data_IF_779458293525
#
_entry.id   IF_779458293525
#
_cell.length_a   1.000
_cell.length_b   1.000
_cell.length_c   1.000
_cell.angle_alpha   90.00
_cell.angle_beta   90.00
_cell.angle_gamma   90.00
#
_symmetry.space_group_name_H-M   'P 1'
#
loop_
_entity.id
_entity.type
_entity.pdbx_description
1 polymer ?
#
# COMPACT_ATOMS: atom_id res chain seq x y z
N UNK A 1 3.21 -17.22 37.60
CA UNK A 1 2.69 -16.10 36.27
C UNK A 1 1.05 -15.97 36.24
N UNK A 2 0.70 -14.86 36.57
CA UNK A 2 -0.97 -14.54 35.64
C UNK A 2 -0.97 -15.12 34.36
N UNK A 3 -2.12 -16.17 34.22
CA UNK A 3 -2.53 -16.74 32.74
C UNK A 3 -2.67 -15.46 31.90
N UNK A 4 -3.12 -14.20 32.07
CA UNK A 4 -3.54 -12.86 31.25
C UNK A 4 -2.20 -12.83 31.12
N UNK A 5 -1.00 -12.46 31.81
CA UNK A 5 0.75 -12.43 31.41
C UNK A 5 0.95 -12.62 30.34
N UNK A 6 0.76 -14.37 30.87
CA UNK A 6 1.64 -15.43 29.85
C UNK A 6 0.74 -14.92 28.68
N UNK A 7 -0.61 -15.03 28.18
CA UNK A 7 -1.03 -14.87 27.07
C UNK A 7 -0.44 -13.48 26.27
N UNK A 8 -0.31 -12.38 26.90
CA UNK A 8 0.20 -11.22 26.58
C UNK A 8 2.01 -11.18 26.19
N UNK A 9 2.39 -12.26 26.93
CA UNK A 9 3.56 -11.99 26.54
C UNK A 9 3.62 -13.54 24.81
N UNK A 10 3.22 -14.48 25.16
CA UNK A 10 3.06 -15.37 23.82
C UNK A 10 2.40 -14.48 22.84
N UNK A 11 1.32 -13.61 23.09
CA UNK A 11 1.21 -12.12 21.48
C UNK A 11 2.01 -11.99 21.04
N UNK A 12 2.87 -11.24 21.37
CA UNK A 12 4.34 -10.96 20.88
C UNK A 12 4.80 -11.50 19.83
N UNK A 13 5.03 -13.08 20.08
CA UNK A 13 5.73 -13.80 19.10
C UNK A 13 4.52 -14.93 18.44
N UNK A 14 3.35 -14.37 18.70
CA UNK A 14 2.46 -15.18 17.75
C UNK A 14 2.38 -14.13 16.69
N UNK A 15 1.93 -12.90 17.19
CA UNK A 15 1.84 -11.61 16.25
C UNK A 15 2.92 -11.23 15.58
N UNK A 16 4.29 -11.41 15.67
CA UNK A 16 5.59 -11.17 14.97
C UNK A 16 5.12 -12.31 13.86
N UNK A 17 4.99 -13.59 14.17
CA UNK A 17 4.81 -14.71 12.73
C UNK A 17 3.89 -14.28 11.98
N UNK A 18 2.80 -14.22 12.71
CA UNK A 18 1.64 -13.66 11.91
C UNK A 18 1.49 -12.78 10.91
N UNK A 19 2.53 -11.98 11.31
CA UNK A 19 2.73 -10.46 10.51
C UNK A 19 3.59 -10.44 9.67
N UNK A 20 4.86 -11.58 9.68
CA UNK A 20 5.66 -12.12 9.01
C UNK A 20 4.87 -13.28 7.97
N UNK A 21 4.49 -14.14 8.24
CA UNK A 21 3.85 -15.00 6.98
C UNK A 21 2.71 -14.34 6.37
N UNK A 22 2.00 -12.90 6.59
CA UNK A 22 1.33 -11.88 5.89
C UNK A 22 1.81 -11.66 4.96
N UNK A 23 2.86 -10.79 5.53
CA UNK A 23 3.86 -10.04 4.41
C UNK A 23 4.39 -10.86 3.54
N UNK A 24 5.08 -11.91 3.65
CA UNK A 24 5.86 -13.34 2.79
C UNK A 24 5.03 -13.69 2.00
N UNK A 25 3.39 -14.14 2.30
CA UNK A 25 2.63 -14.86 1.49
C UNK A 25 2.38 -13.96 0.11
N UNK A 26 2.61 -12.89 0.09
CA UNK A 26 2.52 -12.85 -1.81
C UNK A 26 3.77 -13.22 -2.56
N UNK A 27 4.99 -12.92 -1.35
CA UNK A 27 6.15 -13.17 -2.29
C UNK A 27 6.63 -14.65 -2.68
N UNK A 28 5.98 -15.43 -1.76
CA UNK A 28 5.80 -17.28 -1.76
C UNK A 28 4.93 -17.38 -3.20
N UNK A 29 3.87 -16.83 -2.71
CA UNK A 29 2.61 -16.70 -4.06
C UNK A 29 3.86 -16.73 -5.14
N UNK A 30 4.13 -15.57 -5.86
CA UNK A 30 4.64 -15.12 -6.63
C UNK A 30 5.78 -16.04 -7.04
N UNK A 31 6.35 -16.63 -6.17
CA UNK A 31 7.79 -17.32 -6.57
C UNK A 31 7.47 -18.58 -7.18
N UNK A 32 6.15 -18.97 -6.26
CA UNK A 32 6.01 -20.62 -7.16
C UNK A 32 5.18 -20.68 -8.34
N UNK A 33 4.64 -19.62 -8.84
CA UNK A 33 4.45 -19.31 -10.30
C UNK A 33 5.29 -18.92 -11.25
N UNK A 34 6.34 -18.18 -10.65
CA UNK A 34 7.43 -18.08 -11.72
C UNK A 34 8.53 -19.61 -12.42
N UNK A 35 8.06 -20.56 -11.21
CA UNK A 35 8.95 -21.87 -12.07
C UNK A 35 10.70 -21.89 -11.88
N UNK A 36 10.94 -20.82 -11.71
CA UNK A 36 12.56 -20.83 -11.73
C UNK A 36 13.13 -19.92 -12.77
N UNK A 37 12.33 -18.93 -13.49
CA UNK A 37 12.33 -17.92 -14.50
C UNK A 37 12.04 -16.67 -13.95
N UNK A 38 13.27 -16.18 -13.41
CA UNK A 38 12.87 -14.42 -12.90
C UNK A 38 13.13 -13.81 -14.04
N UNK A 39 12.84 -13.84 -15.38
CA UNK A 39 13.06 -12.79 -16.60
C UNK A 39 11.89 -12.10 -16.36
N UNK A 40 12.15 -10.76 -17.07
CA UNK A 40 11.19 -9.09 -16.65
C UNK A 40 9.88 -9.72 -17.62
N UNK A 41 10.22 -10.75 -18.46
CA UNK A 41 8.94 -11.17 -19.48
C UNK A 41 7.81 -12.16 -18.93
N UNK A 42 8.52 -13.16 -18.05
CA UNK A 42 7.32 -13.77 -17.11
C UNK A 42 6.93 -13.16 -15.79
N UNK A 43 8.00 -12.32 -15.02
CA UNK A 43 7.31 -11.87 -13.89
C UNK A 43 6.29 -10.62 -14.70
N UNK A 44 6.22 -10.36 -15.66
CA UNK A 44 5.58 -9.00 -16.15
C UNK A 44 3.97 -10.39 -16.28
N UNK A 45 4.41 -11.41 -17.20
CA UNK A 45 3.06 -12.69 -17.57
C UNK A 45 2.38 -12.58 -15.95
N UNK A 46 2.83 -13.16 -14.88
CA UNK A 46 2.97 -13.55 -13.46
C UNK A 46 1.76 -12.65 -12.59
N UNK A 47 2.32 -11.37 -12.93
CA UNK A 47 1.74 -9.97 -12.30
C UNK A 47 0.95 -9.54 -13.32
N UNK A 48 0.37 -9.87 -14.48
CA UNK A 48 -0.81 -10.32 -14.83
C UNK A 48 -1.55 -11.16 -15.50
N UNK A 49 -1.52 -12.14 -14.69
CA UNK A 49 -2.37 -13.62 -14.42
C UNK A 49 -3.45 -13.09 -13.77
N UNK A 50 -4.29 -13.97 -14.25
CA UNK A 50 -5.72 -13.44 -14.02
C UNK A 50 -6.41 -13.93 -12.12
N UNK A 51 -5.39 -15.18 -11.80
CA UNK A 51 -5.60 -15.18 -10.30
C UNK A 51 -4.71 -14.53 -9.28
N UNK A 52 -3.68 -13.59 -9.66
CA UNK A 52 -2.88 -12.38 -8.93
C UNK A 52 -3.73 -11.35 -9.09
N UNK A 53 -4.02 -10.85 -10.14
CA UNK A 53 -5.20 -9.66 -9.96
C UNK A 53 -6.18 -9.78 -8.97
N UNK A 54 -7.32 -10.85 -8.94
CA UNK A 54 -8.34 -11.15 -8.28
C UNK A 54 -7.51 -11.77 -6.78
N UNK A 55 -6.66 -11.94 -6.10
CA UNK A 55 -5.89 -12.24 -4.86
C UNK A 55 -5.27 -10.52 -4.38
N UNK A 56 -4.72 -9.42 -5.10
CA UNK A 56 -5.04 -8.00 -5.32
C UNK A 56 -5.71 -7.62 -4.82
N UNK A 57 -7.06 -8.06 -5.65
CA UNK A 57 -8.31 -6.75 -5.70
C UNK A 57 -8.83 -7.47 -4.27
N UNK A 58 -8.74 -8.75 -3.26
CA UNK A 58 -9.01 -8.56 -2.22
C UNK A 58 -8.59 -8.48 -1.19
N UNK A 59 -6.95 -8.26 -1.48
CA UNK A 59 -5.86 -7.47 -0.41
C UNK A 59 -6.76 -6.14 -0.33
N UNK A 60 -6.86 -5.50 -1.51
CA UNK A 60 -7.40 -4.06 -1.55
C UNK A 60 -8.43 -3.92 -0.56
N UNK A 61 -9.57 -4.78 -0.86
CA UNK A 61 -10.66 -5.08 -0.30
C UNK A 61 -10.53 -5.06 1.60
N UNK A 62 -9.49 -5.70 1.69
CA UNK A 62 -9.17 -5.66 2.74
C UNK A 62 -8.59 -4.36 3.40
N UNK A 63 -7.45 -3.77 2.57
CA UNK A 63 -7.13 -2.02 3.01
C UNK A 63 -8.16 -1.62 3.30
N UNK A 64 -9.02 -1.31 1.59
CA UNK A 64 -10.54 -0.15 2.25
C UNK A 64 -11.24 -0.57 3.64
N UNK A 65 -11.99 -2.23 3.99
CA UNK A 65 -12.05 -2.32 5.19
C UNK A 65 -11.59 -1.98 6.41
N UNK A 66 -10.04 -1.73 6.43
CA UNK A 66 -9.08 -1.45 7.32
C UNK A 66 -9.43 -0.33 7.71
N UNK A 67 -9.22 0.87 6.94
CA UNK A 67 -9.40 2.24 6.88
C UNK A 67 -10.20 2.60 7.10
N UNK A 68 -11.84 1.98 6.73
CA UNK A 68 -13.14 2.67 6.66
C UNK A 68 -14.01 1.97 8.13
N UNK A 69 -13.29 0.85 7.87
CA UNK A 69 -14.14 0.21 8.84
C UNK A 69 -13.57 0.47 10.44
N UNK A 70 -12.33 -0.16 10.43
CA UNK A 70 -11.78 -0.16 11.68
C UNK A 70 -10.98 1.09 12.15
N UNK A 71 -10.20 1.98 11.13
CA UNK A 71 -8.92 2.73 11.79
C UNK A 71 -10.10 3.72 11.88
N UNK A 72 -11.01 4.15 11.45
CA UNK A 72 -11.21 5.56 11.15
C UNK A 72 -12.70 5.44 12.17
N UNK A 73 -13.49 4.26 12.48
CA UNK A 73 -14.36 3.78 13.51
C UNK A 73 -13.56 3.83 14.90
N UNK A 74 -12.41 3.06 15.08
CA UNK A 74 -11.63 3.54 16.53
C UNK A 74 -11.29 4.52 16.40
N UNK A 75 -10.78 5.20 15.72
CA UNK A 75 -10.39 6.68 15.78
C UNK A 75 -11.27 7.77 16.21
N UNK A 76 -12.49 8.05 15.57
CA UNK A 76 -13.80 8.87 15.62
C UNK A 76 -14.66 8.63 17.51
N UNK A 77 -14.48 7.25 17.39
CA UNK A 77 -15.13 6.27 18.77
C UNK A 77 -13.85 6.81 19.74
N UNK A 78 -12.89 6.88 20.00
CA UNK A 78 -11.61 7.24 21.14
C UNK A 78 -12.16 8.90 21.16
N UNK A 79 -11.97 9.47 19.85
CA UNK A 79 -12.63 11.17 20.26
C UNK A 79 -13.93 11.42 20.64
N UNK A 80 -14.68 10.67 20.52
CA UNK A 80 -16.11 10.88 20.85
C UNK A 80 -16.10 10.33 22.78
N UNK A 81 -15.06 9.70 23.11
CA UNK A 81 -15.02 9.27 24.69
C UNK A 81 -14.48 11.04 25.52
N UNK A 82 -13.98 11.33 24.62
CA UNK A 82 -13.16 12.66 24.96
C UNK A 82 -14.50 13.90 24.30
N UNK A 83 -15.17 14.35 25.13
CA UNK A 83 -16.44 15.43 25.62
C UNK A 83 -15.46 16.41 24.37
N UNK A 84 -15.53 16.54 23.12
CA UNK A 84 -14.63 17.65 22.52
C UNK A 84 -15.63 18.60 21.84
N UNK A 85 -15.66 20.10 21.43
CA UNK A 85 -16.67 20.82 21.07
C UNK A 85 -16.68 20.86 19.70
N UNK A 86 -15.92 19.61 18.91
CA UNK A 86 -15.67 19.57 17.75
C UNK A 86 -15.94 17.77 16.93
N UNK A 87 -17.58 17.66 17.17
CA UNK A 87 -17.66 15.93 16.89
C UNK A 87 -16.95 15.86 15.89
N UNK A 88 -16.55 16.54 14.77
CA UNK A 88 -16.20 16.11 13.34
C UNK A 88 -14.83 15.94 13.44
N UNK A 89 -14.01 16.08 14.45
CA UNK A 89 -12.59 16.31 14.49
C UNK A 89 -11.67 14.74 13.72
N UNK A 90 -11.72 13.63 13.73
CA UNK A 90 -11.91 12.36 13.95
C UNK A 90 -11.57 12.31 11.90
N UNK A 91 -13.26 13.10 11.57
CA UNK A 91 -12.86 12.51 10.08
C UNK A 91 -12.44 14.10 9.64
N UNK A 92 -12.27 15.17 10.06
CA UNK A 92 -11.53 16.12 9.19
C UNK A 92 -9.73 15.38 9.17
N UNK A 93 -9.04 14.89 10.81
CA UNK A 93 -7.63 14.49 10.55
C UNK A 93 -7.62 13.09 9.18
N UNK A 94 -8.96 12.58 9.41
CA UNK A 94 -8.62 11.71 8.08
C UNK A 94 -8.29 12.15 6.40
N UNK A 95 -9.65 13.42 6.72
CA UNK A 95 -9.28 14.23 5.07
C UNK A 95 -8.19 14.76 4.87
N UNK A 96 -7.14 15.46 6.07
CA UNK A 96 -6.05 15.80 6.61
C UNK A 96 -4.63 14.68 6.36
N UNK A 97 -5.38 13.31 6.66
CA UNK A 97 -3.73 12.22 6.43
C UNK A 97 -3.77 12.04 5.01
N UNK A 98 -4.86 11.78 4.06
CA UNK A 98 -5.41 11.38 2.80
C UNK A 98 -4.80 12.83 1.93
N UNK A 99 -5.03 13.95 2.44
CA UNK A 99 -4.11 15.13 1.37
C UNK A 99 -2.34 14.79 1.79
N UNK A 100 -2.26 14.95 2.75
CA UNK A 100 -0.90 14.64 3.36
C UNK A 100 -0.02 13.60 1.97
N UNK A 101 -0.48 12.75 2.04
CA UNK A 101 -0.19 11.61 0.90
C UNK A 101 -0.52 12.10 -0.40
N UNK A 102 -1.27 12.21 -0.72
CA UNK A 102 -1.40 13.18 -2.04
C UNK A 102 -0.21 14.11 -2.30
N UNK A 103 -0.62 15.24 -1.30
CA UNK A 103 0.92 16.58 -1.57
C UNK A 103 2.33 15.48 -1.43
N UNK A 104 3.21 14.84 -0.48
CA UNK A 104 3.74 14.00 -0.90
C UNK A 104 4.15 13.28 -2.43
N UNK A 105 3.03 12.47 -2.50
CA UNK A 105 3.12 11.77 -4.09
C UNK A 105 3.71 12.90 -5.18
N UNK A 106 2.76 14.28 -5.06
CA UNK A 106 3.05 15.19 -6.07
C UNK A 106 3.81 16.03 -5.49
N UNK A 107 4.60 16.05 -4.78
CA UNK A 107 5.94 17.16 -4.74
C UNK A 107 7.03 15.60 -4.61
N UNK A 108 6.72 14.42 -4.69
CA UNK A 108 7.90 13.91 -5.70
C UNK A 108 7.97 13.04 -6.84
N UNK A 109 6.80 13.27 -7.43
CA UNK A 109 6.88 13.11 -8.66
C UNK A 109 7.15 14.24 -9.15
N UNK A 110 7.19 15.46 -8.97
CA UNK A 110 7.77 16.75 -9.38
C UNK A 110 9.03 17.22 -9.74
N UNK A 111 9.88 16.27 -8.20
CA UNK A 111 11.06 16.54 -8.25
C UNK A 111 11.94 15.42 -8.91
N UNK A 112 11.51 14.06 -9.01
CA UNK A 112 12.30 13.17 -10.28
C UNK A 112 11.90 13.33 -11.48
N UNK A 113 10.91 14.34 -11.78
CA UNK A 113 11.09 14.77 -13.50
C UNK A 113 11.80 15.83 -13.29
N UNK A 114 11.73 16.63 -12.61
CA UNK A 114 13.21 17.50 -12.41
C UNK A 114 14.57 16.81 -12.76
N UNK A 115 14.26 16.40 -11.95
CA UNK A 115 16.14 15.46 -11.66
C UNK A 115 16.43 14.60 -13.03
N UNK A 116 15.46 13.91 -13.88
CA UNK A 116 15.23 13.75 -15.35
C UNK A 116 15.55 14.68 -16.19
N UNK A 117 14.87 15.89 -16.07
CA UNK A 117 15.01 16.43 -17.54
C UNK A 117 16.85 16.86 -17.29
N UNK A 118 17.48 17.58 -16.12
CA UNK A 118 18.57 18.10 -15.68
C UNK A 118 19.42 17.08 -16.35
N UNK A 119 19.37 15.91 -16.13
CA UNK A 119 20.10 14.75 -16.49
C UNK A 119 19.94 14.69 -18.43
N UNK A 120 18.90 14.94 -19.01
CA UNK A 120 18.72 15.48 -20.46
C UNK A 120 19.74 16.17 -20.83
N UNK A 121 21.05 15.47 -21.74
CA UNK A 121 22.12 16.64 -22.56
C UNK A 121 21.30 17.65 -23.46
N UNK A 122 20.98 18.99 -23.50
CA UNK A 122 20.52 19.89 -24.36
C UNK A 122 20.51 19.57 -25.61
N UNK A 123 19.15 18.85 -26.35
CA UNK A 123 18.98 18.85 -27.31
C UNK A 123 19.66 19.99 -28.84
N UNK A 124 20.85 19.42 -29.45
CA UNK A 124 21.24 20.38 -30.05
C UNK A 124 20.60 20.65 -31.05
N UNK A 125 20.01 22.20 -30.93
CA UNK A 125 19.18 22.71 -31.92
C UNK A 125 19.92 22.62 -33.12
N UNK A 126 19.02 21.36 -33.87
CA UNK A 126 19.55 21.27 -35.79
C UNK A 126 18.97 22.52 -35.70
N UNK A 127 20.28 23.63 -36.76
CA UNK A 127 19.44 24.97 -37.05
C UNK A 127 18.71 25.01 -38.57
N UNK A 128 17.66 25.70 -38.29
CA UNK A 128 16.80 25.89 -39.68
C UNK A 128 17.74 26.82 -40.53
N UNK A 129 18.60 25.87 -41.90
CA UNK A 129 19.09 26.88 -43.13
C UNK A 129 19.01 25.35 -43.79
N UNK A 130 18.08 25.72 -44.51
CA UNK A 130 17.81 25.55 -46.12
C UNK A 130 16.50 25.86 -46.49
N UNK A 131 17.01 26.91 -47.39
CA UNK A 131 16.43 27.71 -48.53
C UNK A 131 15.91 26.36 -49.83
N UNK A 132 14.27 26.63 -49.87
CA UNK A 132 14.13 25.82 -51.16
C UNK A 132 14.12 27.15 -51.82
N UNK A 133 14.40 27.33 -53.27
CA UNK A 133 14.60 28.16 -54.30
C UNK A 133 13.15 27.64 -54.81
N UNK A 134 12.08 28.25 -55.33
CA UNK A 134 11.08 28.05 -55.91
C UNK A 134 11.22 27.67 -57.54
N UNK A 135 11.44 26.56 -57.74
CA UNK A 135 11.52 26.42 -59.77
C UNK A 135 10.20 25.42 -60.23
N UNK A 136 9.59 26.28 -61.05
CA UNK A 136 8.56 25.81 -61.62
C UNK A 136 8.88 25.60 -63.48
N UNK A 137 8.45 24.54 -63.56
CA UNK A 137 8.27 24.05 -64.86
C UNK A 137 8.80 22.67 -65.52
N UNK A 138 7.50 21.69 -66.08
CA UNK A 138 7.75 21.03 -66.70
C UNK A 138 7.58 19.33 -66.94
N UNK A 139 6.37 19.25 -67.43
CA UNK A 139 5.60 17.57 -67.88
C UNK A 139 6.59 17.28 -68.63
N UNK A 140 7.00 15.78 -68.31
CA UNK A 140 6.47 14.78 -69.38
C UNK A 140 6.60 13.21 -68.60
N UNK A 141 5.91 11.97 -69.46
CA UNK A 141 5.69 10.94 -69.32
C UNK A 141 7.18 9.96 -69.73
N UNK A 142 7.17 9.23 -68.62
CA UNK A 142 7.22 7.75 -69.01
C UNK A 142 7.52 6.71 -68.06
N UNK A 143 6.90 5.36 -67.81
CA UNK A 143 7.01 4.15 -67.53
C UNK A 143 8.20 3.80 -66.62
N UNK A 144 8.88 3.40 -65.96
CA UNK A 144 9.15 1.17 -65.80
C UNK A 144 8.99 1.35 -64.14
N UNK A 145 8.75 -0.06 -63.90
CA UNK A 145 8.59 -1.02 -62.47
C UNK A 145 10.25 -0.30 -61.73
N UNK A 146 10.06 -0.17 -60.43
CA UNK A 146 11.11 -0.75 -59.48
C UNK A 146 11.11 -0.50 -57.99
N UNK A 147 10.54 -1.74 -57.80
CA UNK A 147 11.53 -1.98 -56.16
C UNK A 147 11.16 -1.34 -55.02
N UNK A 148 10.63 -1.72 -53.92
CA UNK A 148 10.36 -1.67 -52.81
C UNK A 148 11.71 -2.09 -51.88
N UNK A 149 12.35 -0.76 -51.65
CA UNK A 149 13.17 -0.96 -50.62
C UNK A 149 12.49 -0.26 -49.23
N UNK A 150 11.39 -0.15 -48.75
CA UNK A 150 11.28 0.10 -47.34
C UNK A 150 12.30 0.54 -46.22
N UNK A 151 12.96 1.38 -46.16
CA UNK A 151 13.61 2.01 -45.73
C UNK A 151 12.91 2.20 -44.00
N UNK A 152 12.83 1.44 -42.90
CA UNK A 152 12.54 1.40 -41.61
C UNK A 152 12.76 2.65 -40.96
N UNK A 153 12.36 3.60 -40.75
CA UNK A 153 12.48 4.86 -39.95
C UNK A 153 12.78 4.39 -38.77
N UNK A 154 13.54 4.42 -37.70
CA UNK A 154 13.63 3.90 -36.55
C UNK A 154 12.96 5.23 -35.64
N UNK A 155 11.31 4.75 -35.35
CA UNK A 155 11.01 6.04 -34.61
C UNK A 155 11.21 5.96 -33.01
N UNK A 156 11.64 6.73 -32.57
CA UNK A 156 11.95 6.93 -31.24
C UNK A 156 11.56 6.31 -30.51
N UNK A 157 12.08 5.34 -29.65
CA UNK A 157 11.76 4.61 -28.24
C UNK A 157 11.70 5.60 -27.31
N UNK A 158 11.44 6.76 -26.93
CA UNK A 158 11.77 7.33 -25.84
C UNK A 158 10.32 7.98 -24.97
N UNK A 159 9.06 7.65 -25.09
CA UNK A 159 7.99 7.32 -24.43
C UNK A 159 7.87 6.63 -22.99
N UNK A 160 8.58 5.64 -23.27
CA UNK A 160 8.40 4.00 -23.03
C UNK A 160 9.04 4.12 -21.67
N UNK A 161 10.27 4.51 -21.35
CA UNK A 161 11.09 4.65 -20.35
C UNK A 161 10.68 6.10 -19.29
N UNK A 162 10.28 6.90 -19.70
CA UNK A 162 9.58 7.71 -18.98
C UNK A 162 8.53 7.51 -17.53
N UNK A 163 7.34 6.59 -18.93
CA UNK A 163 6.58 6.19 -18.04
C UNK A 163 7.08 5.16 -16.96
N UNK A 164 7.89 4.04 -17.22
CA UNK A 164 8.12 2.97 -16.75
C UNK A 164 8.85 3.69 -15.22
N UNK A 165 9.95 4.66 -15.89
CA UNK A 165 10.56 5.17 -13.86
C UNK A 165 9.78 5.95 -12.96
N UNK A 166 8.46 6.58 -13.34
CA UNK A 166 7.36 7.55 -12.81
C UNK A 166 6.52 6.33 -12.31
N UNK A 167 6.18 5.33 -13.02
CA UNK A 167 5.53 4.26 -12.22
C UNK A 167 5.69 3.13 -11.09
N UNK A 168 7.43 3.43 -11.32
CA UNK A 168 8.37 2.82 -10.45
C UNK A 168 7.98 3.64 -9.11
N UNK A 169 8.48 4.77 -9.15
CA UNK A 169 9.00 5.33 -7.84
C UNK A 169 7.46 5.65 -7.09
N UNK A 170 6.53 5.86 -7.59
CA UNK A 170 5.34 5.88 -7.45
C UNK A 170 4.56 4.81 -6.76
N UNK A 171 5.09 3.95 -7.10
CA UNK A 171 5.20 1.72 -6.09
C UNK A 171 6.17 2.15 -4.58
N UNK A 172 7.39 2.59 -5.12
CA UNK A 172 8.17 2.89 -3.91
C UNK A 172 7.31 3.83 -3.03
N UNK A 173 7.30 5.31 -3.25
CA UNK A 173 6.26 6.05 -2.20
C UNK A 173 5.07 5.44 -1.66
N UNK A 174 4.63 4.68 -2.35
CA UNK A 174 3.21 3.70 -1.96
C UNK A 174 3.68 2.65 -0.74
N UNK A 175 4.72 2.26 -1.19
CA UNK A 175 5.24 1.10 0.43
C UNK A 175 5.74 2.09 1.35
N UNK A 176 6.01 2.87 1.22
CA UNK A 176 6.81 3.77 1.84
C UNK A 176 5.70 4.64 3.10
N UNK A 177 4.54 5.28 2.63
CA UNK A 177 3.48 5.83 2.91
C UNK A 177 2.52 5.24 3.65
N UNK A 178 1.99 3.51 2.81
CA UNK A 178 1.63 2.13 3.54
C UNK A 178 2.04 1.91 4.65
N UNK A 179 3.38 1.70 4.63
CA UNK A 179 3.90 1.21 5.59
C UNK A 179 3.99 1.75 6.96
N UNK A 180 4.52 3.44 6.81
CA UNK A 180 4.02 3.96 8.07
C UNK A 180 2.77 4.44 8.67
N UNK A 181 1.76 4.57 7.56
CA UNK A 181 0.41 4.81 8.22
C UNK A 181 0.51 2.94 9.09
N UNK A 182 0.73 1.95 8.69
CA UNK A 182 0.12 0.58 9.35
C UNK A 182 0.87 0.90 10.96
N UNK A 183 2.45 0.80 10.40
CA UNK A 183 3.45 0.75 11.69
C UNK A 183 2.42 2.27 13.07
N UNK A 184 2.29 3.25 12.64
CA UNK A 184 1.68 3.56 13.61
C UNK A 184 0.38 3.29 14.45
N UNK A 185 -0.52 3.14 13.47
CA UNK A 185 -1.34 2.25 13.84
C UNK A 185 -1.38 0.25 14.57
N UNK A 186 -0.38 -0.18 14.04
CA UNK A 186 -0.18 -1.54 15.00
C UNK A 186 0.86 -1.15 16.47
N UNK A 187 1.19 -0.31 16.49
CA UNK A 187 1.84 0.00 17.83
C UNK A 187 0.49 0.59 18.90
N UNK A 188 -0.60 1.34 18.11
CA UNK A 188 -1.40 1.88 18.88
C UNK A 188 -2.04 0.70 19.93
N UNK A 189 -2.56 -0.10 18.67
CA UNK A 189 -3.01 -1.57 18.54
C UNK A 189 -2.42 -2.67 19.42
N UNK A 190 -0.89 -2.49 19.71
CA UNK A 190 -0.17 -3.13 20.50
C UNK A 190 -0.16 -2.96 21.64
N UNK A 191 -0.14 -1.34 21.86
CA UNK A 191 -0.24 -1.03 23.30
C UNK A 191 -1.34 -1.60 24.15
N UNK A 192 -2.55 -1.38 23.40
CA UNK A 192 -3.92 -1.37 24.01
C UNK A 192 -4.00 -3.08 24.09
N UNK A 193 -3.35 -3.86 23.46
CA UNK A 193 -3.37 -5.64 23.79
C UNK A 193 -2.57 -5.71 24.88
N UNK A 194 -1.29 -4.82 24.84
CA UNK A 194 -0.51 -5.32 25.96
C UNK A 194 -1.06 -4.64 27.29
N UNK A 195 -1.91 -3.69 27.21
CA UNK A 195 -2.56 -2.91 28.66
C UNK A 195 -3.43 -3.11 29.14
N UNK A 196 -4.12 -4.26 28.47
CA UNK A 196 -5.07 -5.06 29.23
C UNK A 196 -4.64 -6.10 30.31
N UNK A 197 -4.80 -5.98 31.57
CA UNK A 197 -4.55 -6.38 32.73
C UNK A 197 -6.11 -6.64 33.00
N UNK A 198 -5.94 -8.19 33.53
CA UNK A 198 -6.85 -9.35 34.10
C UNK A 198 -7.49 -8.93 34.81
N UNK A 199 -8.43 -8.54 34.65
CA UNK A 199 -9.99 -8.27 35.18
C UNK A 199 -11.11 -9.53 34.57
N UNK A 200 -11.75 -10.11 35.67
CA UNK A 200 -11.96 -11.80 36.03
C UNK A 200 -12.56 -11.87 34.74
N UNK A 201 -12.61 -11.70 33.72
CA UNK A 201 -12.51 -12.34 32.85
C UNK A 201 -11.60 -12.84 31.11
N UNK A 202 -10.66 -13.53 30.60
CA UNK A 202 -9.87 -13.75 29.96
C UNK A 202 -10.27 -13.29 28.78
N UNK A 203 -11.58 -13.94 28.34
CA UNK A 203 -12.34 -14.07 27.19
C UNK A 203 -12.37 -12.76 26.11
N UNK A 204 -12.41 -11.43 26.89
CA UNK A 204 -11.75 -10.50 26.01
C UNK A 204 -10.69 -10.28 25.37
N UNK A 205 -9.41 -10.83 26.30
CA UNK A 205 -8.37 -10.65 26.10
C UNK A 205 -7.76 -11.93 24.37
N UNK A 206 -8.54 -12.87 24.79
CA UNK A 206 -7.97 -13.99 23.58
C UNK A 206 -9.25 -13.51 21.99
N UNK A 207 -10.13 -13.10 22.57
CA UNK A 207 -11.49 -12.69 21.16
C UNK A 207 -10.64 -11.43 20.20
N UNK A 208 -9.90 -10.18 21.20
CA UNK A 208 -9.16 -9.30 20.81
C UNK A 208 -7.50 -9.84 20.06
N UNK A 209 -6.82 -11.05 20.50
CA UNK A 209 -5.86 -11.59 20.13
C UNK A 209 -6.53 -12.18 18.68
N UNK A 210 -7.32 -12.69 18.87
CA UNK A 210 -7.61 -13.86 17.37
C UNK A 210 -7.89 -12.44 16.39
N UNK A 211 -8.75 -11.83 16.97
CA UNK A 211 -8.98 -10.48 16.10
C UNK A 211 -7.79 -9.86 15.66
N UNK A 212 -6.51 -9.15 16.31
CA UNK A 212 -5.45 -9.06 15.53
C UNK A 212 -4.50 -9.47 15.31
N UNK A 213 -4.78 -10.96 15.14
CA UNK A 213 -4.15 -12.00 14.11
C UNK A 213 -4.73 -11.89 13.09
N UNK A 214 -5.42 -12.08 12.38
CA UNK A 214 -6.61 -11.88 11.76
C UNK A 214 -6.15 -10.47 10.92
N UNK A 215 -6.56 -9.38 11.71
CA UNK A 215 -5.94 -8.19 11.34
C UNK A 215 -5.19 -7.80 10.75
N UNK A 216 -3.45 -8.71 11.14
CA UNK A 216 -2.25 -8.25 10.91
C UNK A 216 -1.80 -8.95 9.44
N UNK A 217 -2.33 -9.96 9.54
CA UNK A 217 -1.93 -11.23 8.39
C UNK A 217 -2.59 -10.45 7.04
N UNK A 218 -3.80 -10.08 7.11
CA UNK A 218 -4.13 -9.57 6.33
C UNK A 218 -3.60 -8.08 5.95
N UNK A 219 -3.50 -7.24 6.38
CA UNK A 219 -1.91 -6.20 6.48
C UNK A 219 -1.35 -6.10 6.20
N UNK A 220 -0.21 -7.30 6.16
CA UNK A 220 0.79 -8.01 6.13
C UNK A 220 0.31 -8.41 4.48
N UNK A 221 -0.66 -9.04 3.98
CA UNK A 221 -1.09 -9.47 2.75
C UNK A 221 -0.87 -8.02 2.00
N UNK A 222 -2.00 -7.43 2.16
CA UNK A 222 -2.05 -5.79 1.52
C UNK A 222 -0.51 -5.23 1.40
N UNK A 223 0.18 -5.03 2.03
CA UNK A 223 1.80 -4.54 2.33
C UNK A 223 2.23 -5.19 1.28
N UNK A 224 2.59 -6.91 1.38
CA UNK A 224 3.40 -7.78 1.00
C UNK A 224 3.08 -7.34 -0.49
N UNK A 225 1.91 -7.18 -1.12
CA UNK A 225 1.61 -7.31 -2.48
C UNK A 225 2.27 -5.55 -2.69
N UNK A 226 2.32 -4.51 -2.28
CA UNK A 226 2.84 -3.52 -2.58
C UNK A 226 4.07 -3.61 -2.79
N UNK A 227 4.76 -4.50 -1.46
CA UNK A 227 6.18 -4.30 -1.70
C UNK A 227 6.72 -5.59 -2.48
N UNK A 228 6.23 -5.93 -3.03
CA UNK A 228 6.19 -7.23 -4.58
C UNK A 228 6.55 -6.12 -5.57
N UNK A 229 5.53 -5.40 -5.68
CA UNK A 229 5.51 -4.59 -6.96
C UNK A 229 7.00 -4.13 -7.13
N UNK A 230 7.63 -3.49 -5.88
CA UNK A 230 8.47 -2.33 -6.06
C UNK A 230 9.79 -2.99 -5.34
N UNK A 231 9.81 -4.59 -5.27
CA UNK A 231 10.50 -5.02 -5.02
C UNK A 231 12.50 -4.88 -5.96
N UNK A 232 12.02 -4.63 -7.44
CA UNK A 232 13.33 -4.92 -7.76
C UNK A 232 13.98 -3.43 -7.65
N UNK A 233 13.39 -2.49 -7.22
CA UNK A 233 14.16 -0.90 -7.04
C UNK A 233 14.14 -0.70 -5.64
N UNK A 234 13.32 -1.43 -4.97
CA UNK A 234 14.14 -1.55 -3.49
C UNK A 234 14.85 -2.01 -3.14
N UNK A 235 15.47 -3.59 -4.13
CA UNK A 235 16.84 -4.40 -3.76
C UNK A 235 16.18 -4.97 -2.36
N UNK A 236 16.89 -6.67 -2.29
CA UNK A 236 16.48 -7.50 -1.36
C UNK A 236 16.44 -6.78 0.14
N UNK A 237 17.25 -6.21 0.48
CA UNK A 237 18.11 -5.77 1.55
C UNK A 237 16.74 -4.83 2.15
N UNK A 238 16.29 -3.79 1.92
CA UNK A 238 14.88 -2.71 1.88
C UNK A 238 14.01 -3.89 1.81
N UNK A 239 13.60 -4.76 1.64
CA UNK A 239 12.22 -5.85 1.17
C UNK A 239 12.27 -6.26 2.58
N UNK A 240 13.70 -6.83 2.88
CA UNK A 240 13.63 -7.42 4.14
C UNK A 240 13.36 -7.02 5.24
N UNK A 241 13.79 -4.87 5.27
CA UNK A 241 13.78 -4.40 6.31
C UNK A 241 11.92 -3.99 6.17
N UNK A 242 11.62 -3.68 5.23
CA UNK A 242 9.63 -3.19 5.20
C UNK A 242 9.30 -4.70 5.80
N UNK A 243 9.57 -6.16 5.91
CA UNK A 243 9.02 -7.43 6.69
C UNK A 243 9.12 -7.35 7.96
N UNK A 244 10.91 -6.63 8.55
CA UNK A 244 10.75 -6.83 9.47
C UNK A 244 10.09 -5.69 10.51
N UNK A 245 10.29 -4.44 9.83
CA UNK A 245 9.54 -3.24 10.55
C UNK A 245 8.26 -3.80 10.74
N UNK A 246 7.53 -4.33 9.83
CA UNK A 246 5.73 -4.56 10.06
C UNK A 246 5.98 -5.21 10.87
N UNK A 247 6.21 -6.86 10.75
CA UNK A 247 6.24 -7.64 12.19
C UNK A 247 6.54 -7.49 13.12
N UNK A 248 7.46 -6.16 13.50
CA UNK A 248 8.02 -6.13 14.78
C UNK A 248 6.76 -4.90 15.30
N UNK A 249 6.16 -4.27 14.91
CA UNK A 249 5.43 -2.63 15.46
C UNK A 249 4.62 -3.68 16.53
N UNK A 250 3.59 -4.18 15.74
CA UNK A 250 3.22 -4.77 17.17
C UNK A 250 3.47 -5.07 18.26
N UNK A 251 4.41 -6.32 18.19
CA UNK A 251 5.18 -6.91 19.05
C UNK A 251 5.64 -5.75 20.06
N UNK A 252 6.14 -4.70 19.53
CA UNK A 252 7.07 -3.59 20.45
C UNK A 252 5.59 -2.75 21.30
N UNK A 253 4.84 -2.69 20.58
CA UNK A 253 3.57 -2.06 21.09
C UNK A 253 2.96 -2.83 21.93
N UNK A 254 2.79 -3.95 22.31
CA UNK A 254 2.46 -5.02 23.14
C UNK A 254 3.59 -5.13 24.13
N UNK A 255 4.77 -4.80 24.12
CA UNK A 255 6.13 -5.24 25.23
C UNK A 255 5.45 -3.87 25.83
N UNK A 256 5.37 -2.82 25.30
CA UNK A 256 5.23 -1.38 25.74
C UNK A 256 4.06 -1.24 26.41
N UNK A 257 3.04 -1.92 25.80
CA UNK A 257 1.97 -2.10 27.11
C UNK A 257 2.02 -2.88 28.09
N UNK A 258 2.89 -3.76 28.13
CA UNK A 258 3.25 -4.59 29.31
C UNK A 258 3.79 -3.66 30.09
N UNK A 259 4.45 -3.22 29.96
CA UNK A 259 5.80 -2.12 31.11
C UNK A 259 4.82 -1.29 31.38
N UNK A 260 3.68 -0.02 30.52
CA UNK A 260 2.59 0.36 31.21
C UNK A 260 1.95 0.01 32.14
N UNK A 261 1.36 -1.18 31.82
CA UNK A 261 0.59 -1.49 33.33
C UNK A 261 1.47 -2.72 34.77
N UNK A 262 2.52 -3.05 34.54
CA UNK A 262 3.05 -3.68 35.62
C UNK A 262 3.99 -2.83 36.71
N UNK A 263 3.87 -0.76 36.41
CA UNK A 263 3.85 -0.03 37.13
C UNK A 263 2.42 0.32 37.52
N UNK A 264 2.41 -0.72 38.59
CA UNK A 264 0.99 -0.16 39.41
C UNK A 264 0.39 0.99 40.08
N UNK A 265 1.10 2.15 39.19
CA UNK A 265 0.73 3.50 39.77
C UNK A 265 -0.24 4.18 38.65
N UNK A 266 -1.00 3.16 37.49
CA UNK A 266 -1.77 3.22 36.49
C UNK A 266 -2.50 2.17 36.03
N UNK A 267 -3.63 2.15 37.40
CA UNK A 267 -4.82 1.43 38.08
C UNK A 267 -6.06 1.44 37.43
N UNK A 268 -5.95 2.95 37.21
CA UNK A 268 -6.97 4.21 36.58
C UNK A 268 -7.52 3.83 35.21
N UNK A 269 -6.82 3.19 33.96
CA UNK A 269 -7.10 2.87 32.53
C UNK A 269 -6.36 3.95 31.83
N UNK A 270 -6.41 4.22 30.76
CA UNK A 270 -5.87 4.88 29.40
C UNK A 270 -6.15 6.27 30.19
N UNK A 271 -5.52 7.39 29.70
CA UNK A 271 -5.91 8.99 30.39
C UNK A 271 -6.24 9.34 29.47
N UNK A 272 -7.06 10.23 29.29
CA UNK A 272 -7.95 11.56 28.46
C UNK A 272 -6.92 11.83 27.43
N UNK A 273 -5.48 12.27 27.78
CA UNK A 273 -4.86 12.96 26.74
C UNK A 273 -4.17 11.41 25.88
N UNK A 274 -4.07 10.06 26.56
CA UNK A 274 -3.81 8.63 25.88
C UNK A 274 -4.80 8.57 24.65
N UNK A 275 -6.05 8.32 25.11
CA UNK A 275 -7.44 8.34 24.53
C UNK A 275 -7.53 9.20 23.00
N UNK A 276 -7.57 10.58 23.35
CA UNK A 276 -7.69 11.70 22.32
C UNK A 276 -6.10 11.59 21.44
N UNK A 277 -4.74 11.39 21.54
CA UNK A 277 -3.58 10.90 21.02
C UNK A 277 -4.11 9.86 20.09
N UNK A 278 -4.40 8.96 20.91
CA UNK A 278 -4.42 7.49 20.32
C UNK A 278 -5.55 7.58 18.78
N UNK A 279 -7.06 8.08 19.47
CA UNK A 279 -7.83 8.91 18.18
C UNK A 279 -7.63 9.74 17.15
N UNK A 280 -6.57 10.69 17.37
CA UNK A 280 -5.94 11.70 16.25
C UNK A 280 -5.29 10.74 15.52
N UNK A 281 -4.26 9.50 15.77
CA UNK A 281 -3.33 8.89 15.10
C UNK A 281 -3.91 7.99 14.20
N UNK A 282 -5.21 7.19 14.87
CA UNK A 282 -6.10 6.22 14.06
C UNK A 282 -6.55 7.00 13.39
N UNK A 283 -7.33 8.43 13.49
CA UNK A 283 -7.85 9.28 12.38
C UNK A 283 -7.07 9.71 11.14
N UNK A 284 -5.37 10.03 11.32
CA UNK A 284 -4.62 9.65 10.15
C UNK A 284 -4.18 8.90 9.24
N UNK A 285 -4.17 8.20 9.98
CA UNK A 285 -3.83 6.77 9.76
C UNK A 285 -4.67 5.87 8.71
N UNK A 286 -6.06 6.08 9.25
CA UNK A 286 -7.01 5.66 8.32
C UNK A 286 -7.41 6.70 7.25
N UNK A 287 -7.31 7.94 7.21
CA UNK A 287 -6.73 8.70 5.90
C UNK A 287 -5.70 8.58 5.02
N UNK A 288 -4.43 8.30 5.03
CA UNK A 288 -3.55 7.92 4.94
C UNK A 288 -3.91 6.20 3.82
N UNK A 289 -4.13 5.13 4.76
CA UNK A 289 -4.83 3.93 4.27
C UNK A 289 -5.77 3.97 3.28
N UNK A 290 -7.00 4.91 3.61
CA UNK A 290 -7.83 5.12 2.79
C UNK A 290 -7.80 5.76 1.28
N UNK A 291 -6.72 6.44 0.97
CA UNK A 291 -6.28 7.03 -0.14
C UNK A 291 -5.32 6.07 -1.01
N UNK A 292 -4.56 5.49 -0.18
CA UNK A 292 -3.70 4.75 -0.71
C UNK A 292 -4.19 3.04 -1.28
N UNK A 293 -5.34 2.93 -0.45
CA UNK A 293 -6.57 1.72 -0.83
C UNK A 293 -6.98 1.96 -2.36
N UNK A 294 -7.76 3.25 -2.20
CA UNK A 294 -8.87 3.74 -3.35
C UNK A 294 -8.08 4.29 -4.42
N UNK A 295 -7.38 5.20 -4.50
CA UNK A 295 -6.62 6.25 -5.36
C UNK A 295 -5.08 5.22 -5.95
N UNK A 296 -4.65 4.46 -5.08
CA UNK A 296 -2.89 4.23 -5.46
C UNK A 296 -3.28 2.82 -5.91
N UNK A 297 -4.33 1.76 -5.10
CA UNK A 297 -4.25 0.06 -5.48
C UNK A 297 -5.56 -0.06 -6.58
N UNK A 298 -6.71 0.33 -5.71
CA UNK A 298 -7.90 -0.26 -5.98
C UNK A 298 -8.13 0.59 -8.27
N UNK A 299 -7.72 1.82 -8.40
CA UNK A 299 -7.98 2.88 -9.47
C UNK A 299 -7.23 2.33 -10.43
N UNK A 300 -5.70 2.08 -9.71
CA UNK A 300 -4.58 1.31 -10.91
C UNK A 300 -4.61 -0.25 -11.46
N UNK A 301 -5.17 -0.91 -10.47
CA UNK A 301 -5.56 -2.24 -10.58
C UNK A 301 -6.23 -2.14 -11.83
N UNK A 302 -7.44 -1.61 -11.62
CA UNK A 302 -8.95 -1.63 -12.21
C UNK A 302 -9.06 -1.15 -13.27
N UNK A 303 -8.13 0.31 -13.68
CA UNK A 303 -7.16 0.99 -14.89
C UNK A 303 -6.31 0.59 -15.83
N UNK A 304 -5.80 -0.39 -15.39
CA UNK A 304 -4.74 -1.42 -16.17
C UNK A 304 -5.07 -1.51 -17.45
N UNK A 305 -4.13 -0.98 -18.24
CA UNK A 305 -4.62 -1.30 -19.79
C UNK A 305 -4.63 -2.45 -20.27
N UNK A 306 -3.79 -3.72 -19.65
CA UNK A 306 -4.27 -4.93 -20.11
C UNK A 306 -5.45 -6.01 -19.71
N UNK A 307 -6.49 -5.32 -19.11
CA UNK A 307 -7.71 -5.58 -18.73
C UNK A 307 -8.61 -4.41 -19.11
N UNK A 308 -8.33 -3.39 -20.07
CA UNK A 308 -9.38 -2.28 -20.31
C UNK A 308 -10.34 -3.07 -21.04
N UNK A 309 -10.30 -4.20 -21.78
CA UNK A 309 -11.44 -4.99 -22.52
C UNK A 309 -11.96 -5.98 -21.49
N UNK A 310 -11.79 -6.32 -20.47
CA UNK A 310 -11.71 -7.37 -20.03
C UNK A 310 -12.85 -7.31 -18.74
N UNK A 311 -14.11 -7.45 -19.17
CA UNK A 311 -15.28 -7.11 -18.22
C UNK A 311 -15.58 -8.33 -17.10
N UNK A 312 -15.09 -9.70 -17.37
CA UNK A 312 -15.58 -10.75 -17.15
C UNK A 312 -14.31 -10.98 -15.88
N UNK A 313 -12.96 -10.42 -16.22
CA UNK A 313 -12.01 -10.28 -15.24
C UNK A 313 -12.02 -9.03 -13.98
N UNK A 314 -12.81 -7.79 -14.66
CA UNK A 314 -13.19 -6.65 -13.93
C UNK A 314 -14.22 -7.21 -12.86
N UNK A 315 -15.33 -7.84 -12.97
CA UNK A 315 -15.86 -8.59 -12.05
C UNK A 315 -15.45 -9.15 -11.28
N UNK A 316 -15.05 -10.15 -11.64
CA UNK A 316 -13.98 -11.23 -10.47
C UNK A 316 -13.36 -10.46 -9.54
N UNK A 317 -13.07 -8.83 -9.72
CA UNK A 317 -11.54 -8.43 -9.20
C UNK A 317 -13.11 -7.81 -8.39
N UNK A 318 -14.13 -7.00 -8.86
CA UNK A 318 -14.81 -6.51 -7.68
C UNK A 318 -15.36 -6.99 -6.85
N UNK A 319 -15.95 -8.04 -7.40
CA UNK A 319 -16.44 -9.33 -5.99
C UNK A 319 -15.47 -9.51 -4.84
N UNK A 320 -14.36 -9.80 -5.29
CA UNK A 320 -13.05 -10.01 -4.73
C UNK A 320 -12.86 -8.98 -3.84
N UNK A 321 -12.76 -7.83 -4.25
CA UNK A 321 -13.20 -6.57 -3.25
C UNK A 321 -13.67 -5.98 -2.61
N UNK A 322 -14.77 -6.84 -2.29
CA UNK A 322 -16.28 -6.60 -1.68
C UNK A 322 -15.91 -8.11 -0.95
N UNK A 323 -16.09 -8.71 -1.27
CA UNK A 323 -15.13 -10.24 0.16
C UNK A 323 -14.64 -9.90 1.16
N UNK A 324 -12.66 -9.47 0.37
CA UNK A 324 -12.34 -8.52 1.48
C UNK A 324 -12.35 -8.15 2.36
N UNK A 325 -13.65 -6.67 1.64
CA UNK A 325 -13.87 -5.42 2.73
C UNK A 325 -15.52 -6.26 3.73
N UNK A 326 -14.99 -7.45 3.42
CA UNK A 326 -16.78 -7.70 4.24
C UNK A 326 -15.99 -8.95 5.20
N UNK A 327 -15.12 -9.07 4.91
CA UNK A 327 -14.00 -10.00 6.02
C UNK A 327 -13.67 -9.33 7.38
N UNK A 328 -13.01 -8.13 6.76
CA UNK A 328 -12.90 -6.77 7.85
C UNK A 328 -14.23 -6.39 8.38
N UNK A 329 -15.10 -6.25 7.88
CA UNK A 329 -16.23 -5.85 8.93
C UNK A 329 -16.80 -6.87 9.23
N UNK A 330 -16.68 -8.29 9.13
CA UNK A 330 -16.85 -9.63 9.89
C UNK A 330 -15.82 -9.59 11.23
N UNK A 331 -14.08 -8.94 10.84
CA UNK A 331 -13.79 -8.69 12.01
C UNK A 331 -13.92 -7.97 13.25
N UNK A 332 -14.25 -7.06 13.11
CA UNK A 332 -14.50 -5.74 13.50
C UNK A 332 -15.44 -6.10 14.94
N UNK A 333 -16.57 -7.20 14.45
CA UNK A 333 -17.30 -7.31 15.32
C UNK A 333 -16.80 -8.43 16.73
N UNK A 334 -15.76 -8.92 16.30
CA UNK A 334 -14.70 -9.73 17.50
C UNK A 334 -13.91 -8.91 18.28
N UNK A 335 -13.11 -7.52 17.41
CA UNK A 335 -12.25 -6.98 17.76
C UNK A 335 -12.60 -5.29 18.30
#
# INVERSE_FOLDING_TARGET
MDYSLQLRISSVFILFFVSLLGMVAPFIYAASMRGGDDSPANRLKISESEALRIARAFAEGVMMGIGFIHLLNDGVGKLSEVSLDYPALGYTLATVGAMVVLGFEQIALTLINQIKTDEEPPKKAIGDKEHVEFGVAGADKSNEDHDYNTHEHAHADHPVSMISGTMSMSVIVKAYMMELSIAVHSVVIGVALGSMAGKENEQPLQALLIGVCFHQFFEGLGLGTVVDQARIELGKAKVILFALTFALTVPMGVFVGILITDDQSLEDGPTVDETYTAGCLNSIAAGIVIYVALVEMVVDDFQAASIAGNISLKLKMFVALIIGNLAMAVLVIWA
#
